data_IF_911836180629
#
_entry.id   IF_911836180629
#
_cell.length_a   1.000
_cell.length_b   1.000
_cell.length_c   1.000
_cell.angle_alpha   90.00
_cell.angle_beta   90.00
_cell.angle_gamma   90.00
#
_symmetry.space_group_name_H-M   'P 1'
#
loop_
_entity.id
_entity.type
_entity.pdbx_description
1 polymer ?
#
# COMPACT_ATOMS: atom_id res chain seq x y z
N UNK A 1 5.14 -5.44 16.32
CA UNK A 1 4.84 -4.24 15.65
C UNK A 1 3.73 -5.09 14.44
N UNK A 2 2.77 -5.04 13.73
CA UNK A 2 2.22 -5.30 12.88
C UNK A 2 2.48 -4.44 11.57
N UNK A 3 2.04 -5.32 10.39
CA UNK A 3 2.61 -5.11 9.28
C UNK A 3 1.12 -4.67 8.07
N UNK A 4 1.45 -4.35 7.23
CA UNK A 4 -0.04 -4.31 6.05
C UNK A 4 0.34 -4.85 4.93
N UNK A 5 0.17 -6.03 4.03
CA UNK A 5 0.51 -6.58 3.07
C UNK A 5 -0.47 -5.93 1.78
N UNK A 6 -0.42 -4.90 0.70
CA UNK A 6 -1.98 -4.84 -0.06
C UNK A 6 -1.22 -4.58 -1.26
N UNK A 7 -1.89 -4.63 -2.68
CA UNK A 7 -1.79 -4.40 -3.83
C UNK A 7 -1.48 -3.03 -3.97
N UNK A 8 -1.02 -2.15 -4.40
CA UNK A 8 -0.79 -0.42 -5.08
C UNK A 8 -1.79 -0.37 -5.53
N UNK A 9 -2.67 0.53 -5.12
CA UNK A 9 -3.45 1.19 -5.50
C UNK A 9 -3.34 2.12 -6.77
N UNK A 10 -4.33 1.69 -7.71
CA UNK A 10 -4.04 3.12 -8.52
C UNK A 10 -4.26 4.49 -8.39
N UNK A 11 -3.80 5.34 -8.51
CA UNK A 11 -3.65 6.59 -8.54
C UNK A 11 -5.23 7.35 -9.19
N UNK A 12 -5.97 7.74 -8.50
CA UNK A 12 -7.57 8.34 -9.04
C UNK A 12 -7.13 9.44 -9.78
N UNK A 13 -5.99 10.61 -9.50
CA UNK A 13 -5.25 11.80 -10.61
C UNK A 13 -4.56 11.12 -11.62
N UNK A 14 -4.31 10.02 -11.49
CA UNK A 14 -3.15 9.97 -12.60
C UNK A 14 -3.97 8.58 -13.66
N UNK A 15 -3.87 8.96 -14.72
CA UNK A 15 -3.82 7.78 -15.53
C UNK A 15 -2.87 6.35 -15.71
N UNK A 16 -1.96 6.68 -14.99
CA UNK A 16 -0.65 5.73 -15.04
C UNK A 16 -1.11 4.53 -14.25
N UNK A 17 -0.49 3.36 -14.78
CA UNK A 17 -0.86 1.84 -14.71
C UNK A 17 0.79 1.16 -14.32
N UNK A 18 1.71 1.41 -14.21
CA UNK A 18 3.11 1.18 -14.37
C UNK A 18 3.32 0.00 -13.02
N UNK A 19 2.72 0.73 -11.90
CA UNK A 19 3.20 0.05 -10.81
C UNK A 19 1.99 -0.83 -9.95
N UNK A 20 0.87 -0.39 -10.58
CA UNK A 20 -0.60 -1.56 -9.61
C UNK A 20 0.02 -2.71 -9.75
N UNK A 21 0.79 -3.22 -9.99
CA UNK A 21 1.23 -4.80 -9.87
C UNK A 21 1.58 -4.99 -8.62
N UNK A 22 2.40 -4.40 -8.39
CA UNK A 22 3.11 -4.24 -6.87
C UNK A 22 2.68 -4.74 -5.37
N UNK A 23 3.26 -5.62 -5.28
CA UNK A 23 2.78 -5.95 -3.67
C UNK A 23 3.67 -5.21 -2.91
N UNK A 24 2.87 -4.28 -1.73
CA UNK A 24 3.68 -3.77 -0.93
C UNK A 24 3.43 -4.05 0.69
N UNK A 25 4.43 -4.03 1.31
CA UNK A 25 4.60 -4.62 3.00
C UNK A 25 4.61 -3.12 3.36
N UNK A 26 4.23 -2.21 4.38
CA UNK A 26 4.35 -1.70 5.23
C UNK A 26 4.23 -1.86 6.24
N UNK A 27 5.05 -1.15 7.71
CA UNK A 27 4.49 -1.33 9.06
C UNK A 27 3.78 -0.30 9.70
N UNK A 28 2.30 -0.88 10.68
CA UNK A 28 1.92 -0.03 11.50
C UNK A 28 2.48 0.91 11.76
N UNK A 29 1.83 2.18 12.11
CA UNK A 29 2.73 3.22 13.25
C UNK A 29 2.61 2.90 15.19
N UNK A 30 3.59 2.51 15.51
CA UNK A 30 3.64 2.61 16.87
C UNK A 30 3.46 3.52 17.60
N UNK A 31 3.87 4.67 17.18
CA UNK A 31 3.49 6.00 18.20
C UNK A 31 3.07 6.79 17.41
N UNK A 32 2.13 7.44 17.59
CA UNK A 32 1.70 8.54 17.44
C UNK A 32 2.92 10.12 17.20
N UNK A 33 2.72 10.68 15.98
CA UNK A 33 3.47 11.50 15.58
C UNK A 33 2.74 12.92 16.58
N UNK A 34 4.08 13.75 17.15
CA UNK A 34 3.69 14.75 17.87
C UNK A 34 4.57 15.83 17.89
N UNK A 35 3.78 17.35 17.55
CA UNK A 35 4.69 18.19 17.09
C UNK A 35 5.89 18.80 18.29
N UNK A 36 6.92 19.10 17.68
CA UNK A 36 8.35 19.39 19.12
C UNK A 36 7.86 20.33 19.03
N UNK A 37 8.43 21.06 20.45
CA UNK A 37 7.87 22.39 21.70
C UNK A 37 8.49 23.52 20.81
N UNK A 38 9.83 23.40 20.29
CA UNK A 38 10.30 24.50 19.86
C UNK A 38 9.81 25.18 18.32
N UNK A 39 9.73 24.02 17.18
CA UNK A 39 9.43 24.68 15.79
C UNK A 39 8.19 24.13 15.63
N UNK A 40 7.57 23.14 16.52
CA UNK A 40 6.20 22.29 15.66
C UNK A 40 6.36 21.40 14.94
N UNK A 41 7.82 21.03 14.50
CA UNK A 41 7.65 20.07 13.42
C UNK A 41 7.00 18.79 14.10
N UNK A 42 6.79 17.76 12.62
CA UNK A 42 5.76 16.59 13.34
C UNK A 42 7.03 15.51 13.65
N UNK A 43 7.31 14.78 14.34
CA UNK A 43 8.29 14.35 14.85
C UNK A 43 7.96 13.01 15.45
N UNK A 44 8.67 11.88 15.50
CA UNK A 44 8.08 10.32 15.62
C UNK A 44 9.50 9.82 16.54
N UNK A 45 9.63 8.68 17.21
CA UNK A 45 10.59 8.39 17.14
C UNK A 45 10.41 6.69 17.04
N UNK A 46 9.27 6.24 16.31
CA UNK A 46 8.85 5.62 14.98
C UNK A 46 9.51 5.21 13.40
N UNK A 47 10.84 4.55 13.78
CA UNK A 47 11.58 4.66 12.17
C UNK A 47 11.39 3.61 11.32
N UNK A 48 10.68 2.82 12.01
CA UNK A 48 9.89 1.96 10.88
C UNK A 48 8.35 2.04 10.46
N UNK A 49 7.70 3.22 10.65
CA UNK A 49 7.19 4.12 10.12
C UNK A 49 7.62 4.64 8.41
N UNK A 50 8.68 4.61 8.24
CA UNK A 50 9.03 5.27 6.92
C UNK A 50 9.82 3.50 6.28
N UNK A 51 9.54 2.75 6.48
CA UNK A 51 10.03 1.21 5.52
C UNK A 51 8.90 0.87 4.80
N UNK A 52 9.09 1.21 3.75
CA UNK A 52 8.48 0.28 2.34
C UNK A 52 8.71 -0.67 1.73
N UNK A 53 8.27 -1.95 1.99
CA UNK A 53 9.17 -2.75 1.06
C UNK A 53 8.06 -3.26 -0.48
N UNK A 54 8.51 -3.97 -0.84
CA UNK A 54 7.99 -3.83 -2.52
C UNK A 54 8.38 -5.14 -3.09
N UNK A 55 7.37 -6.26 -3.14
CA UNK A 55 7.63 -7.56 -3.80
C UNK A 55 6.68 -7.96 -5.09
N UNK A 56 7.03 -8.49 -5.77
CA UNK A 56 6.20 -8.71 -7.16
C UNK A 56 5.09 -9.70 -7.08
N UNK A 57 5.14 -10.40 -6.03
CA UNK A 57 3.67 -11.51 -5.54
C UNK A 57 3.27 -11.50 -3.52
N UNK A 58 2.40 -11.35 -3.98
CA UNK A 58 1.75 -11.55 -2.37
C UNK A 58 2.18 -12.78 -1.52
N UNK A 59 2.80 -13.66 -1.94
CA UNK A 59 3.17 -14.45 -1.42
C UNK A 59 4.37 -14.55 -1.11
N UNK A 60 5.01 -13.53 -1.93
CA UNK A 60 6.29 -13.59 -1.38
C UNK A 60 6.45 -11.95 -0.69
N UNK A 61 5.66 -11.65 -0.48
CA UNK A 61 5.62 -10.69 0.69
C UNK A 61 4.97 -11.46 1.71
N UNK A 62 4.41 -12.49 2.06
CA UNK A 62 3.95 -13.00 2.93
C UNK A 62 5.62 -14.18 3.42
N UNK A 63 6.43 -14.29 2.46
CA UNK A 63 7.19 -15.14 2.98
C UNK A 63 8.28 -14.28 3.20
N UNK A 64 8.56 -13.48 3.03
CA UNK A 64 9.23 -12.34 3.94
C UNK A 64 8.81 -11.99 5.43
N UNK A 65 7.47 -11.81 5.08
CA UNK A 65 6.83 -11.60 6.84
C UNK A 65 6.80 -12.59 7.84
N UNK A 66 6.33 -14.14 7.27
CA UNK A 66 7.00 -15.09 8.36
C UNK A 66 8.49 -15.17 8.44
N UNK A 67 9.07 -15.82 7.59
CA UNK A 67 10.32 -15.90 7.80
C UNK A 67 11.46 -14.82 8.42
N UNK A 68 10.66 -13.25 9.22
CA UNK A 68 10.96 -12.30 10.00
C UNK A 68 10.53 -12.18 11.19
N UNK A 69 9.46 -13.21 11.08
CA UNK A 69 8.71 -13.14 12.46
C UNK A 69 7.54 -11.82 12.08
N UNK A 70 7.13 -11.04 11.11
CA UNK A 70 6.18 -10.45 11.11
C UNK A 70 4.89 -10.37 11.43
N UNK A 71 4.20 -10.14 12.17
CA UNK A 71 2.70 -10.00 12.11
C UNK A 71 2.05 -9.01 11.00
N UNK A 72 1.40 -9.85 9.85
CA UNK A 72 1.32 -9.31 9.07
C UNK A 72 -0.50 -9.45 8.16
N UNK A 73 -1.15 -8.56 8.17
CA UNK A 73 -1.94 -8.71 7.73
C UNK A 73 -2.27 -8.38 5.89
N UNK A 74 -3.17 -9.37 5.18
CA UNK A 74 -2.95 -8.94 4.08
C UNK A 74 -4.56 -8.22 3.74
N UNK A 75 -4.31 -7.47 2.86
CA UNK A 75 -5.65 -6.86 2.35
C UNK A 75 -6.04 -7.13 0.86
N UNK A 76 -7.14 -7.28 0.63
CA UNK A 76 -7.01 -7.46 -0.33
C UNK A 76 -7.88 -6.49 -1.42
N UNK A 77 -6.82 -6.62 -2.65
CA UNK A 77 -7.30 -5.65 -4.04
C UNK A 77 -8.55 -5.96 -4.31
N UNK A 78 -9.55 -4.97 -4.61
CA UNK A 78 -10.52 -5.11 -5.43
C UNK A 78 -10.31 -5.11 -7.04
N UNK A 79 -11.54 -6.11 -7.29
CA UNK A 79 -11.03 -6.61 -8.70
C UNK A 79 -11.36 -5.64 -9.52
N UNK A 80 -10.64 -5.82 -10.71
CA UNK A 80 -10.97 -4.70 -12.12
C UNK A 80 -11.71 -5.40 -12.68
N UNK A 81 -13.09 -5.40 -13.05
CA UNK A 81 -13.34 -5.57 -14.17
C UNK A 81 -13.47 -4.69 -15.48
N UNK A 82 -13.62 -5.77 -16.63
CA UNK A 82 -13.54 -5.01 -18.06
C UNK A 82 -15.02 -4.42 -18.32
N UNK A 83 -14.94 -3.20 -18.72
CA UNK A 83 -16.22 -2.40 -19.05
C UNK A 83 -15.65 -2.60 -20.77
N UNK A 84 -16.98 -3.28 -20.98
CA UNK A 84 -17.22 -3.19 -22.58
C UNK A 84 -17.59 -1.61 -23.07
N UNK A 85 -17.69 -1.12 -24.01
CA UNK A 85 -18.28 0.32 -24.35
C UNK A 85 -18.44 -0.08 -26.01
N UNK A 86 -19.16 0.25 -26.62
CA UNK A 86 -19.53 1.16 -27.77
C UNK A 86 -19.60 2.07 -27.88
N UNK A 87 -18.35 2.85 -29.35
CA UNK A 87 -18.87 4.07 -29.56
C UNK A 87 -20.58 4.30 -29.92
N UNK A 88 -20.88 3.39 -30.57
CA UNK A 88 -22.28 3.30 -31.18
C UNK A 88 -23.38 3.40 -29.86
N UNK A 89 -23.41 2.73 -28.61
CA UNK A 89 -24.36 3.35 -27.68
C UNK A 89 -24.61 4.46 -27.60
N UNK A 90 -23.56 5.59 -27.70
CA UNK A 90 -23.55 6.88 -27.72
C UNK A 90 -24.53 8.01 -28.47
N UNK A 91 -25.36 6.95 -29.55
CA UNK A 91 -26.23 7.47 -30.44
C UNK A 91 -27.52 7.08 -30.65
N UNK A 92 -27.33 5.59 -29.31
CA UNK A 92 -29.32 5.37 -29.40
C UNK A 92 -30.02 6.37 -28.92
#
# INVERSE_FOLDING_TARGET
>A
MAARIYQRPKNAMQSGKARIDEWVLEFEQSEARRPDPLMGWTGSGDTQAQVILTFPSKDEAKAYAEKYGIAARVHATPPKTLKLQSYADNFR
#
